data_IF_571062477681
#
_entry.id   IF_571062477681
#
_cell.length_a   1.000
_cell.length_b   1.000
_cell.length_c   1.000
_cell.angle_alpha   90.00
_cell.angle_beta   90.00
_cell.angle_gamma   90.00
#
_symmetry.space_group_name_H-M   'P 1'
#
loop_
_entity.id
_entity.type
_entity.pdbx_description
1 polymer ?
#
# COMPACT_ATOMS: atom_id res chain seq x y z
N UNK A 1 -19.14 -15.09 -12.37
CA UNK A 1 -17.82 -15.83 -12.57
C UNK A 1 -17.37 -14.98 -13.60
N UNK A 2 -16.19 -14.30 -13.48
CA UNK A 2 -15.31 -13.71 -14.25
C UNK A 2 -14.33 -15.25 -14.99
N UNK A 3 -14.23 -16.19 -14.63
CA UNK A 3 -13.87 -17.58 -14.92
C UNK A 3 -12.48 -17.20 -15.51
N UNK A 4 -11.59 -16.28 -14.62
CA UNK A 4 -10.02 -16.19 -14.79
C UNK A 4 -9.38 -16.80 -13.84
N UNK A 5 -8.59 -17.83 -13.91
CA UNK A 5 -7.35 -17.92 -12.51
C UNK A 5 -6.56 -17.26 -12.42
N UNK A 6 -6.12 -15.91 -12.51
CA UNK A 6 -5.14 -15.16 -12.66
C UNK A 6 -5.96 -13.87 -11.98
N UNK A 7 -7.12 -13.36 -12.17
CA UNK A 7 -8.15 -12.79 -11.46
C UNK A 7 -7.66 -11.83 -9.92
N UNK A 8 -7.48 -11.08 -9.40
CA UNK A 8 -7.63 -10.85 -8.05
C UNK A 8 -8.34 -10.03 -7.80
N UNK A 9 -9.58 -9.99 -6.93
CA UNK A 9 -10.52 -9.42 -6.51
C UNK A 9 -10.01 -8.08 -5.54
N UNK A 10 -10.34 -6.96 -5.84
CA UNK A 10 -9.61 -5.72 -4.68
C UNK A 10 -10.44 -5.70 -3.72
N UNK A 11 -10.51 -5.77 -2.49
CA UNK A 11 -10.59 -5.01 -1.12
C UNK A 11 -9.99 -4.32 -0.60
N UNK A 12 -10.00 -3.56 -0.01
CA UNK A 12 -9.43 -2.39 1.12
C UNK A 12 -9.38 -2.99 2.05
N UNK A 13 -7.98 -2.94 2.91
CA UNK A 13 -7.77 -3.22 4.08
C UNK A 13 -8.17 -2.42 5.84
N UNK A 14 -9.83 -2.67 5.37
CA UNK A 14 -9.97 -1.61 6.63
C UNK A 14 -10.28 -2.93 7.52
N UNK A 15 -10.26 -2.15 8.64
CA UNK A 15 -11.14 -3.31 9.96
C UNK A 15 -11.91 -4.32 9.81
N UNK A 16 -12.94 -3.58 9.22
CA UNK A 16 -14.17 -4.59 9.06
C UNK A 16 -14.00 -5.21 7.06
N UNK A 17 -13.39 -4.56 6.29
CA UNK A 17 -12.62 -5.42 5.11
C UNK A 17 -12.13 -7.13 5.83
N UNK A 18 -10.91 -6.78 6.53
CA UNK A 18 -10.23 -7.77 7.39
C UNK A 18 -10.95 -9.36 7.08
N UNK A 19 -12.30 -9.38 7.52
CA UNK A 19 -13.11 -10.20 7.85
C UNK A 19 -13.61 -10.73 6.78
N UNK A 20 -14.12 -10.32 5.32
CA UNK A 20 -13.91 -10.64 4.20
C UNK A 20 -13.05 -11.17 3.28
N UNK A 21 -11.99 -10.34 3.44
CA UNK A 21 -10.38 -10.94 3.62
C UNK A 21 -10.25 -12.32 3.60
N UNK A 22 -10.80 -12.78 4.89
CA UNK A 22 -10.00 -14.01 5.29
C UNK A 22 -11.42 -14.81 4.85
N UNK A 23 -12.38 -15.07 4.94
CA UNK A 23 -13.13 -15.43 4.33
C UNK A 23 -13.16 -15.72 2.82
N UNK A 24 -13.02 -14.60 1.85
CA UNK A 24 -12.54 -15.08 0.09
C UNK A 24 -11.40 -15.95 -0.23
N UNK A 25 -10.29 -15.39 1.20
CA UNK A 25 -9.18 -16.04 0.84
C UNK A 25 -9.38 -18.00 0.97
N UNK A 26 -9.98 -17.74 2.42
CA UNK A 26 -10.72 -19.27 2.67
C UNK A 26 -11.34 -19.93 1.38
N UNK A 27 -12.30 -19.64 0.94
CA UNK A 27 -12.72 -19.74 -0.54
C UNK A 27 -12.05 -20.14 -1.85
N UNK A 28 -10.68 -19.89 -1.72
CA UNK A 28 -9.60 -19.83 -2.51
C UNK A 28 -9.56 -19.08 -3.65
N UNK A 29 -10.19 -17.63 -3.23
CA UNK A 29 -9.98 -16.26 -4.31
C UNK A 29 -9.08 -15.52 -4.10
N UNK A 30 -8.20 -15.23 -4.96
CA UNK A 30 -7.16 -14.44 -5.54
C UNK A 30 -7.63 -13.02 -4.80
N UNK A 31 -6.99 -12.32 -3.63
CA UNK A 31 -7.55 -10.75 -3.37
C UNK A 31 -5.79 -10.25 -3.00
N UNK A 32 -6.30 -8.80 -3.72
CA UNK A 32 -5.74 -7.99 -3.80
C UNK A 32 -5.84 -6.68 -2.49
N UNK A 33 -5.60 -6.56 -1.72
CA UNK A 33 -5.64 -6.02 -0.48
C UNK A 33 -5.54 -5.00 -0.61
N UNK A 34 -6.11 -3.20 -0.42
CA UNK A 34 -5.54 -1.84 -1.35
C UNK A 34 -6.35 -1.26 -0.36
N UNK A 35 -5.40 0.14 0.00
CA UNK A 35 -5.92 1.34 0.87
C UNK A 35 -4.99 0.85 2.27
N UNK A 36 -3.57 0.30 2.11
CA UNK A 36 -2.71 -0.28 3.33
C UNK A 36 -1.99 1.12 3.69
N UNK A 37 -1.82 1.60 4.54
CA UNK A 37 -0.95 3.08 4.94
C UNK A 37 -0.32 2.80 6.16
N UNK A 38 -0.63 1.95 7.36
CA UNK A 38 -0.67 1.46 8.33
C UNK A 38 0.34 0.36 8.44
N UNK A 39 1.21 0.34 9.40
CA UNK A 39 2.15 -0.75 9.26
C UNK A 39 1.25 -2.23 10.28
N UNK A 40 0.51 -1.60 11.14
CA UNK A 40 -0.94 -2.51 11.76
C UNK A 40 -1.97 -2.85 10.90
N UNK A 41 -2.76 -2.22 10.04
CA UNK A 41 -3.47 -2.24 8.97
C UNK A 41 -2.70 -3.44 7.99
N UNK A 42 -1.46 -3.51 7.75
CA UNK A 42 -0.92 -4.75 6.80
C UNK A 42 -0.61 -5.79 7.53
N UNK A 43 -0.51 -5.64 9.16
CA UNK A 43 -0.20 -6.78 9.64
C UNK A 43 -1.43 -7.45 9.97
N UNK A 44 -2.93 -7.06 10.29
CA UNK A 44 -4.01 -7.37 9.95
C UNK A 44 -4.73 -7.68 9.46
N UNK A 45 -3.95 -7.56 8.20
CA UNK A 45 -4.16 -8.20 6.62
C UNK A 45 -3.67 -9.76 6.33
N UNK A 46 -2.63 -9.29 6.56
CA UNK A 46 -0.99 -10.28 7.10
C UNK A 46 -1.39 -11.52 7.95
N UNK A 47 -2.48 -11.57 8.70
CA UNK A 47 -2.69 -12.12 9.77
C UNK A 47 -3.50 -13.12 8.94
N UNK A 48 -4.63 -12.37 8.60
CA UNK A 48 -6.08 -13.05 7.68
C UNK A 48 -5.76 -13.26 6.82
N UNK A 49 -4.54 -13.21 6.35
CA UNK A 49 -4.12 -14.56 5.16
C UNK A 49 -3.65 -15.42 5.81
N UNK A 50 -2.79 -15.21 6.32
CA UNK A 50 -1.81 -16.74 7.01
C UNK A 50 -3.65 -17.73 7.81
N UNK A 51 -4.40 -16.74 8.54
CA UNK A 51 -5.61 -17.96 9.22
C UNK A 51 -6.30 -18.04 8.36
N UNK A 52 -6.37 -18.00 6.75
CA UNK A 52 -7.11 -18.33 5.83
C UNK A 52 -6.66 -19.81 5.08
N UNK A 53 -5.50 -19.72 4.87
CA UNK A 53 -4.65 -20.86 4.49
C UNK A 53 -4.15 -22.08 5.83
N UNK A 54 -4.47 -21.55 6.91
CA UNK A 54 -4.05 -22.46 7.93
C UNK A 54 -5.74 -23.09 8.18
N UNK A 55 -6.67 -22.25 7.72
CA UNK A 55 -7.83 -22.98 7.82
C UNK A 55 -8.49 -24.15 6.02
N UNK A 56 -7.76 -24.16 5.53
CA UNK A 56 -7.85 -24.31 4.21
C UNK A 56 -6.94 -25.72 4.18
N UNK A 57 -6.05 -25.42 4.61
CA UNK A 57 -4.67 -26.49 5.02
C UNK A 57 -5.34 -27.43 5.90
N UNK A 58 -5.77 -27.11 7.09
CA UNK A 58 -6.14 -28.49 7.93
C UNK A 58 -7.77 -28.72 7.34
N UNK A 59 -8.55 -28.33 6.40
CA UNK A 59 -9.26 -29.31 6.09
C UNK A 59 -9.10 -29.90 4.45
N UNK A 60 -8.23 -30.17 4.46
CA UNK A 60 -7.31 -30.87 3.25
C UNK A 60 -7.33 -29.98 1.90
N UNK A 61 -7.73 -28.42 1.82
CA UNK A 61 -7.88 -28.17 0.25
C UNK A 61 -6.58 -27.46 0.15
N UNK A 62 -6.83 -27.46 -1.31
CA UNK A 62 -5.20 -26.35 -1.83
C UNK A 62 -5.07 -25.30 -1.36
N UNK A 63 -3.86 -24.69 -0.96
CA UNK A 63 -3.18 -23.45 -0.77
C UNK A 63 -2.31 -23.32 -1.58
N UNK A 64 -1.96 -24.12 -2.72
CA UNK A 64 -0.72 -23.53 -3.79
C UNK A 64 -1.04 -23.05 -4.71
N UNK A 65 -2.49 -22.44 -4.92
CA UNK A 65 -3.04 -21.73 -6.08
C UNK A 65 -3.52 -20.24 -5.46
N UNK A 66 -3.86 -20.01 -4.06
CA UNK A 66 -4.28 -18.72 -3.13
C UNK A 66 -3.09 -17.68 -3.26
N UNK A 67 -3.67 -16.56 -3.89
CA UNK A 67 -2.35 -15.54 -4.28
C UNK A 67 -3.27 -14.45 -3.70
N UNK A 68 -2.26 -13.33 -2.91
CA UNK A 68 -2.67 -12.58 -2.44
C UNK A 68 -1.78 -11.38 -2.83
N UNK A 69 -1.71 -10.31 -2.54
CA UNK A 69 -1.12 -9.23 -2.82
C UNK A 69 -1.61 -7.87 -1.43
N UNK A 70 -0.65 -7.43 -0.77
CA UNK A 70 -1.09 -6.22 -0.05
C UNK A 70 -0.26 -4.64 -0.47
N UNK A 71 -1.39 -4.12 -1.28
CA UNK A 71 -0.94 -2.81 -1.47
C UNK A 71 -0.96 -1.26 -0.79
N UNK A 72 0.16 -1.20 0.27
CA UNK A 72 0.72 -0.37 0.82
C UNK A 72 1.11 0.53 -0.05
N UNK A 73 0.46 2.13 0.25
CA UNK A 73 0.59 3.24 -0.35
C UNK A 73 1.76 3.90 -0.18
N UNK A 74 2.28 4.65 -1.19
CA UNK A 74 4.17 5.05 -0.56
C UNK A 74 3.49 6.92 -1.19
N UNK A 75 3.73 7.52 -1.91
CA UNK A 75 3.50 8.74 -2.06
C UNK A 75 2.72 10.03 -1.49
N UNK A 76 1.29 9.25 -0.61
CA UNK A 76 0.46 9.60 -0.18
C UNK A 76 1.14 10.29 1.63
N UNK A 77 1.55 9.48 1.58
CA UNK A 77 2.38 9.42 3.46
C UNK A 77 3.46 10.78 3.29
N UNK A 78 4.07 10.80 2.06
CA UNK A 78 4.80 11.80 2.14
C UNK A 78 4.42 13.02 1.79
N UNK A 79 3.50 13.20 0.72
CA UNK A 79 2.59 14.30 0.72
C UNK A 79 2.02 14.95 2.25
N UNK A 80 1.42 14.07 2.80
CA UNK A 80 0.54 14.42 3.95
C UNK A 80 1.70 15.29 5.27
N UNK A 81 2.85 14.13 5.12
CA UNK A 81 3.66 14.33 6.29
C UNK A 81 4.22 15.78 5.96
N UNK A 82 5.03 15.57 4.65
CA UNK A 82 5.49 17.10 4.26
C UNK A 82 4.97 18.19 4.25
N UNK A 83 3.73 18.47 4.00
CA UNK A 83 3.04 19.06 4.95
C UNK A 83 2.59 19.95 6.04
N UNK A 84 2.46 18.75 7.07
CA UNK A 84 2.40 18.75 8.43
C UNK A 84 4.16 19.37 8.88
N UNK A 85 4.86 19.08 8.62
CA UNK A 85 6.39 19.25 8.58
C UNK A 85 6.34 20.94 8.31
N UNK A 86 6.17 21.28 6.88
CA UNK A 86 5.86 22.77 6.51
C UNK A 86 4.99 23.47 7.51
N UNK A 87 3.78 23.32 7.74
CA UNK A 87 3.02 24.06 8.88
C UNK A 87 3.76 24.05 10.24
N UNK A 88 4.57 22.76 10.86
CA UNK A 88 5.18 22.77 11.86
C UNK A 88 6.67 24.01 11.92
N UNK A 89 6.95 23.83 10.86
CA UNK A 89 8.24 24.42 10.41
C UNK A 89 7.41 26.49 10.61
N UNK A 90 6.86 26.87 9.53
CA UNK A 90 6.02 27.84 10.32
C UNK A 90 5.77 28.05 11.55
N UNK A 91 5.42 27.83 12.38
CA UNK A 91 5.24 28.00 13.86
C UNK A 91 6.54 28.11 14.98
N UNK A 92 7.53 27.41 14.38
CA UNK A 92 8.99 27.40 15.42
C UNK A 92 9.95 28.70 14.64
N UNK A 93 10.65 28.95 15.60
CA UNK A 93 11.97 29.90 15.66
C UNK A 93 12.56 28.50 15.96
N UNK A 94 12.70 27.94 16.68
CA UNK A 94 13.88 27.40 17.30
C UNK A 94 14.74 26.26 16.15
N UNK A 95 15.99 26.81 15.44
CA UNK A 95 16.98 26.46 14.33
C UNK A 95 17.02 24.88 14.61
N UNK A 96 17.54 24.39 15.70
CA UNK A 96 17.77 22.88 15.64
C UNK A 96 16.59 22.55 15.59
N UNK A 97 15.32 22.45 15.93
CA UNK A 97 14.20 21.84 15.29
C UNK A 97 13.75 22.06 13.59
N UNK A 98 13.95 23.19 13.29
CA UNK A 98 13.51 23.69 11.92
C UNK A 98 14.80 22.53 11.12
N UNK A 99 16.44 22.76 11.63
CA UNK A 99 16.91 21.51 10.74
C UNK A 99 16.49 20.04 10.54
N UNK A 100 16.26 20.12 11.72
CA UNK A 100 16.13 18.22 12.01
C UNK A 100 14.63 18.04 11.47
N UNK A 101 13.54 19.29 11.08
CA UNK A 101 12.26 19.17 10.71
C UNK A 101 12.45 19.25 9.08
N UNK A 102 13.39 19.97 8.42
CA UNK A 102 13.61 19.92 7.03
C UNK A 102 14.40 18.33 6.89
N UNK A 103 14.91 17.59 7.98
CA UNK A 103 15.77 16.64 6.60
C UNK A 103 14.82 15.48 6.96
N UNK A 104 13.89 15.72 7.32
CA UNK A 104 12.90 14.53 7.13
C UNK A 104 11.76 14.56 5.76
N UNK A 105 11.58 16.16 5.25
CA UNK A 105 11.24 15.54 3.89
C UNK A 105 10.91 14.94 3.12
N UNK A 106 10.06 14.18 2.76
CA UNK A 106 10.10 13.09 1.33
C UNK A 106 10.98 11.67 2.32
N UNK A 107 11.06 11.80 3.52
CA UNK A 107 11.77 10.23 3.82
C UNK A 107 10.46 9.94 4.58
N UNK A 108 9.66 10.02 4.91
CA UNK A 108 8.47 9.06 5.85
C UNK A 108 7.78 8.09 5.45
N UNK A 109 7.61 8.16 3.91
CA UNK A 109 6.83 7.15 3.13
C UNK A 109 7.78 6.11 2.59
N UNK A 110 8.94 6.30 2.49
CA UNK A 110 9.98 5.43 2.33
C UNK A 110 10.11 4.56 3.61
N UNK A 111 10.49 5.25 4.12
CA UNK A 111 10.70 4.25 6.11
C UNK A 111 9.67 3.65 6.56
N UNK A 112 8.58 4.37 6.29
CA UNK A 112 7.31 3.26 6.69
C UNK A 112 6.92 2.09 5.81
N UNK A 113 7.64 2.69 4.85
CA UNK A 113 7.24 1.04 3.61
C UNK A 113 8.72 0.15 3.88
N UNK A 114 9.90 0.14 4.33
CA UNK A 114 11.05 -0.27 4.83
C UNK A 114 9.83 -1.10 5.83
N UNK A 115 9.84 -0.33 6.95
CA UNK A 115 9.58 -1.26 8.00
C UNK A 115 8.19 -2.06 7.95
N UNK A 116 7.18 -1.77 7.07
CA UNK A 116 6.04 -2.93 6.32
C UNK A 116 7.31 -3.97 6.04
N UNK A 117 7.94 -3.70 5.27
CA UNK A 117 8.32 -4.94 4.91
C UNK A 117 9.09 -5.45 5.81
N UNK A 118 9.71 -5.11 6.59
CA UNK A 118 10.83 -5.72 7.86
C UNK A 118 9.48 -6.64 8.36
N UNK A 119 8.27 -5.88 8.73
CA UNK A 119 6.72 -6.41 9.33
C UNK A 119 6.69 -7.70 8.15
N UNK A 120 6.69 -7.68 6.96
CA UNK A 120 6.42 -8.98 6.12
C UNK A 120 7.65 -10.19 5.74
N UNK A 121 8.78 -9.92 6.43
CA UNK A 121 9.54 -10.86 6.60
C UNK A 121 9.09 -11.34 7.80
N UNK A 122 9.24 -10.80 9.44
CA UNK A 122 9.13 -11.44 10.50
C UNK A 122 7.62 -12.53 9.98
N UNK A 123 6.62 -12.00 9.57
CA UNK A 123 5.49 -12.73 9.09
C UNK A 123 6.00 -14.41 8.53
N UNK A 124 6.15 -13.99 7.32
CA UNK A 124 6.03 -15.01 6.14
C UNK A 124 7.21 -15.95 6.83
N UNK A 125 8.52 -15.12 6.91
CA UNK A 125 9.63 -15.91 7.03
C UNK A 125 9.56 -16.94 8.96
N UNK A 126 8.84 -16.73 9.38
CA UNK A 126 8.63 -16.92 10.35
C UNK A 126 7.86 -18.56 11.09
N UNK A 127 8.09 -19.07 11.94
CA UNK A 127 7.72 -20.25 12.42
C UNK A 127 6.28 -20.91 11.97
N UNK A 128 5.52 -19.77 12.09
CA UNK A 128 3.85 -19.91 11.70
C UNK A 128 3.92 -20.68 10.25
N UNK A 129 4.30 -19.33 9.12
CA UNK A 129 4.08 -19.76 7.98
C UNK A 129 4.99 -21.19 7.17
N UNK A 130 6.13 -21.09 8.20
CA UNK A 130 6.97 -22.37 7.68
C UNK A 130 6.31 -23.30 7.37
N UNK A 131 5.25 -24.34 7.99
CA UNK A 131 4.32 -25.32 7.20
C UNK A 131 3.83 -25.10 5.86
N UNK A 132 2.72 -24.00 6.55
CA UNK A 132 2.25 -23.54 4.70
C UNK A 132 2.63 -24.04 3.56
N UNK A 133 4.45 -23.27 3.68
CA UNK A 133 5.35 -22.54 3.11
C UNK A 133 5.32 -23.86 2.50
N UNK A 134 5.97 -24.69 3.64
CA UNK A 134 6.35 -26.59 2.57
C UNK A 134 5.29 -27.60 2.12
N UNK A 135 3.85 -26.96 2.70
CA UNK A 135 2.64 -27.15 1.85
C UNK A 135 2.59 -26.67 0.43
N UNK A 136 3.35 -25.66 0.23
CA UNK A 136 3.44 -25.27 -1.57
C UNK A 136 2.84 -23.49 -1.63
N UNK A 137 2.16 -23.01 -0.13
CA UNK A 137 1.91 -21.84 0.25
C UNK A 137 2.66 -20.47 -0.34
N UNK A 138 2.17 -19.76 -1.04
CA UNK A 138 2.84 -18.35 -1.41
C UNK A 138 2.65 -17.52 -0.43
N UNK A 139 3.71 -16.88 -0.21
CA UNK A 139 3.64 -15.33 0.51
C UNK A 139 2.87 -14.58 -0.08
N UNK A 140 1.94 -13.46 0.90
CA UNK A 140 1.42 -12.22 0.21
C UNK A 140 2.21 -11.37 0.37
N UNK A 141 2.74 -10.76 -1.01
CA UNK A 141 3.56 -10.12 -1.07
C UNK A 141 3.20 -8.65 -1.22
N UNK A 142 3.98 -8.07 -0.26
CA UNK A 142 3.88 -6.32 -0.18
C UNK A 142 3.53 -5.45 -1.85
N UNK A 143 2.94 -4.88 -2.17
CA UNK A 143 3.18 -4.42 -3.71
C UNK A 143 3.17 -2.55 -3.02
N UNK A 144 3.88 -2.44 -3.31
CA UNK A 144 4.06 -0.41 -3.53
C UNK A 144 3.05 0.49 -4.43
N UNK A 145 2.12 0.78 -3.90
CA UNK A 145 0.98 1.26 -4.56
C UNK A 145 1.72 2.97 -4.70
N UNK A 146 0.93 3.61 -5.54
CA UNK A 146 0.89 5.14 -5.23
C UNK A 146 2.32 5.37 -5.28
N UNK A 147 3.38 4.76 -6.27
CA UNK A 147 4.53 5.25 -6.41
C UNK A 147 5.40 6.22 -7.61
N UNK A 148 3.97 6.85 -7.47
CA UNK A 148 4.69 7.99 -8.36
C UNK A 148 4.79 9.23 -7.68
N UNK A 149 6.35 10.28 -7.63
CA UNK A 149 6.65 11.02 -6.71
C UNK A 149 5.69 12.31 -6.75
N UNK A 150 5.45 12.81 -6.33
CA UNK A 150 4.42 14.26 -5.87
C UNK A 150 4.86 15.96 -5.86
N UNK A 151 6.09 15.40 -5.35
CA UNK A 151 7.05 16.79 -4.95
C UNK A 151 8.14 16.62 -6.23
N UNK A 152 8.25 17.91 -7.40
CA UNK A 152 9.32 17.84 -8.00
C UNK A 152 10.74 18.18 -7.35
N UNK A 153 11.30 18.56 -6.33
CA UNK A 153 11.87 18.63 -5.43
C UNK A 153 12.82 17.34 -5.37
N UNK A 154 11.84 16.07 -5.29
CA UNK A 154 11.98 14.68 -5.39
C UNK A 154 12.52 14.17 -6.24
N UNK A 155 13.49 13.47 -6.79
CA UNK A 155 13.59 12.11 -8.03
C UNK A 155 12.55 11.87 -8.00
N UNK A 156 11.94 11.91 -9.58
CA UNK A 156 11.06 10.77 -10.19
C UNK A 156 10.50 9.63 -10.04
N UNK A 157 11.80 9.01 -9.69
CA UNK A 157 11.70 7.57 -9.48
C UNK A 157 12.42 7.53 -7.99
N UNK A 158 12.19 8.02 -6.88
CA UNK A 158 12.61 7.86 -5.67
C UNK A 158 11.81 6.58 -5.07
N UNK A 159 10.19 6.55 -5.11
CA UNK A 159 10.17 5.46 -4.31
C UNK A 159 9.87 4.13 -4.92
N UNK A 160 10.58 3.78 -6.44
CA UNK A 160 10.97 2.85 -7.14
C UNK A 160 11.89 2.34 -6.69
N UNK A 161 13.12 3.16 -6.70
CA UNK A 161 14.96 2.72 -6.15
C UNK A 161 14.90 2.38 -5.13
N UNK A 162 13.87 3.28 -4.01
CA UNK A 162 14.44 2.94 -2.57
C UNK A 162 13.78 1.63 -1.94
N UNK A 163 12.64 1.10 -2.82
CA UNK A 163 11.93 0.46 -2.30
C UNK A 163 11.81 -1.16 -3.04
N UNK A 164 12.73 -1.44 -3.51
CA UNK A 164 13.19 -3.07 -4.74
C UNK A 164 14.13 -3.82 -3.56
N UNK A 165 13.25 -4.85 -3.43
CA UNK A 165 13.47 -5.95 -2.88
C UNK A 165 12.68 -7.57 -3.53
N UNK A 166 13.17 -8.51 -2.78
CA UNK A 166 12.90 -9.53 -3.02
C UNK A 166 11.54 -9.99 -2.76
N UNK A 167 10.14 -10.77 -2.93
CA UNK A 167 8.63 -10.89 -3.22
C UNK A 167 8.00 -10.33 -2.72
N UNK A 168 8.47 -8.33 -3.35
CA UNK A 168 7.76 -7.22 -3.87
C UNK A 168 7.14 -6.93 -5.31
N UNK A 169 5.81 -6.53 -5.08
CA UNK A 169 5.90 -5.75 -6.30
C UNK A 169 5.33 -4.51 -6.30
N UNK A 170 5.57 -3.66 -7.70
CA UNK A 170 5.38 -2.23 -7.33
C UNK A 170 4.61 -1.83 -8.82
N UNK A 171 3.15 -1.49 -8.28
CA UNK A 171 2.30 -0.69 -9.43
C UNK A 171 2.75 0.94 -9.77
N UNK A 172 3.26 0.98 -10.45
CA UNK A 172 3.80 1.90 -11.57
C UNK A 172 2.65 2.90 -12.27
N UNK A 173 2.63 3.91 -12.42
CA UNK A 173 2.01 4.88 -13.18
C UNK A 173 2.66 4.61 -14.49
N UNK A 174 2.00 4.96 -15.73
CA UNK A 174 2.86 4.51 -16.95
C UNK A 174 4.04 5.69 -17.16
N UNK A 175 3.77 7.10 -16.38
CA UNK A 175 5.29 7.94 -16.09
C UNK A 175 6.32 7.58 -15.97
N UNK A 176 5.77 7.09 -14.54
CA UNK A 176 7.16 6.71 -13.95
C UNK A 176 7.98 5.23 -14.17
N UNK A 177 7.34 4.30 -14.73
CA UNK A 177 7.54 3.57 -15.59
C UNK A 177 8.40 3.80 -16.47
N UNK A 178 8.29 4.96 -17.56
CA UNK A 178 8.90 5.46 -18.51
C UNK A 178 10.63 6.36 -18.12
N UNK A 179 10.29 7.14 -16.75
CA UNK A 179 11.46 7.75 -15.70
C UNK A 179 11.99 6.96 -15.63
N UNK A 180 11.65 5.27 -14.84
CA UNK A 180 12.58 4.26 -14.56
C UNK A 180 12.87 3.80 -15.32
N UNK A 181 12.23 3.39 -16.84
CA UNK A 181 13.61 3.29 -17.68
C UNK A 181 14.41 3.64 -18.57
N UNK A 182 14.15 5.35 -17.99
CA UNK A 182 15.39 6.17 -18.66
C UNK A 182 16.60 6.32 -17.89
N UNK A 183 16.48 6.59 -16.82
CA UNK A 183 17.58 6.61 -15.63
C UNK A 183 17.04 5.85 -14.16
N UNK A 184 16.12 4.73 -14.22
CA UNK A 184 16.54 4.01 -13.20
C UNK A 184 17.29 3.66 -12.43
N UNK A 185 17.70 3.51 -11.47
CA UNK A 185 19.01 2.30 -11.14
C UNK A 185 18.42 1.24 -9.98
N UNK A 186 18.52 -0.27 -10.54
CA UNK A 186 18.09 -1.45 -9.87
C UNK A 186 19.41 -1.66 -8.85
N UNK A 187 18.74 -1.59 -7.34
CA UNK A 187 19.25 -2.46 -6.61
C UNK A 187 18.39 -2.68 -5.70
N UNK A 188 18.83 -3.76 -4.47
CA UNK A 188 18.03 -4.46 -3.36
C UNK A 188 18.20 -3.07 -2.61
N UNK A 189 16.90 -2.28 -2.26
CA UNK A 189 17.02 -1.19 -1.16
C UNK A 189 15.97 -1.24 -0.13
N UNK A 190 15.01 -2.01 -0.12
CA UNK A 190 13.90 -1.97 0.57
C UNK A 190 14.01 -2.72 2.14
N UNK A 191 15.53 -3.47 2.11
CA UNK A 191 15.54 -3.80 3.64
C UNK A 191 17.07 -3.08 4.11
N UNK A 192 17.84 -2.11 2.94
CA UNK A 192 18.39 -0.67 3.72
C UNK A 192 18.27 -0.03 4.38
N UNK A 193 19.35 -0.16 5.81
CA UNK A 193 19.32 1.22 6.83
C UNK A 193 17.87 1.03 7.41
N UNK A 194 17.33 0.01 7.88
CA UNK A 194 16.02 -0.12 8.23
C UNK A 194 15.83 0.65 10.13
N UNK A 195 17.00 0.67 10.47
CA UNK A 195 17.46 1.22 12.16
C UNK A 195 17.20 2.90 11.15
N UNK A 196 17.78 3.32 10.17
CA UNK A 196 17.69 4.95 10.05
C UNK A 196 16.06 4.70 9.83
N UNK A 197 15.58 4.71 9.08
CA UNK A 197 13.77 4.41 8.72
C UNK A 197 12.92 4.46 9.99
N UNK A 198 13.53 3.28 10.98
CA UNK A 198 12.78 3.83 12.60
C UNK A 198 12.77 5.30 13.29
N UNK A 199 13.74 5.42 13.26
CA UNK A 199 14.22 6.78 14.14
C UNK A 199 13.63 7.86 12.96
N UNK A 200 13.57 7.64 12.04
CA UNK A 200 12.78 8.92 10.85
C UNK A 200 11.58 9.02 11.51
N UNK A 201 10.90 7.64 11.70
CA UNK A 201 9.55 8.05 12.26
C UNK A 201 9.61 8.00 13.79
N UNK A 202 10.34 7.78 14.53
CA UNK A 202 10.80 8.18 16.46
C UNK A 202 10.44 10.03 16.20
N UNK A 203 11.30 10.44 15.37
CA UNK A 203 11.81 11.97 14.85
C UNK A 203 10.67 12.74 14.82
N UNK A 204 9.58 12.21 13.90
CA UNK A 204 8.64 12.60 13.73
C UNK A 204 7.72 12.89 14.65
N UNK A 205 7.76 11.84 15.39
CA UNK A 205 6.99 11.35 16.54
C UNK A 205 7.22 12.60 18.08
N UNK A 206 8.78 12.75 18.09
CA UNK A 206 9.15 13.71 19.03
C UNK A 206 8.70 14.98 18.55
N UNK A 207 8.90 15.41 16.86
CA UNK A 207 8.51 16.88 16.55
C UNK A 207 6.63 17.15 16.57
N UNK A 208 6.10 16.07 17.52
CA UNK A 208 4.42 16.09 17.35
C UNK A 208 3.93 15.80 16.39
N UNK A 209 4.62 14.78 15.04
CA UNK A 209 3.84 14.56 14.01
C UNK A 209 3.63 13.24 14.31
N UNK A 210 2.44 12.39 14.44
CA UNK A 210 2.09 11.12 14.39
C UNK A 210 1.79 10.07 12.98
N UNK A 211 2.36 9.46 12.82
CA UNK A 211 2.41 8.48 10.98
C UNK A 211 1.13 7.87 11.74
N UNK A 212 0.55 7.35 12.78
CA UNK A 212 -0.10 6.85 13.19
C UNK A 212 -1.58 7.30 12.77
N UNK A 213 -1.61 8.64 13.54
CA UNK A 213 -2.85 9.85 13.11
C UNK A 213 -2.60 10.08 11.38
N UNK A 214 -1.77 10.15 10.55
CA UNK A 214 -1.55 10.39 9.51
C UNK A 214 -2.26 8.97 8.51
N UNK A 215 -1.75 8.17 9.00
CA UNK A 215 -2.34 6.76 8.26
C UNK A 215 -4.01 6.47 8.45
N UNK A 216 -4.51 6.82 9.70
CA UNK A 216 -5.57 6.38 9.69
C UNK A 216 -6.41 7.57 8.99
N UNK A 217 -6.04 9.12 8.66
CA UNK A 217 -6.69 9.92 8.06
C UNK A 217 -6.83 9.80 6.76
N UNK A 218 -5.18 9.07 6.19
CA UNK A 218 -5.04 8.48 4.52
C UNK A 218 -5.93 7.62 4.05
N UNK A 219 -5.95 6.39 5.50
CA UNK A 219 -7.20 5.30 5.10
C UNK A 219 -9.04 5.89 4.42
N UNK A 220 -9.10 7.07 5.99
CA UNK A 220 -10.52 7.26 5.79
C UNK A 220 -10.65 8.38 4.23
N UNK A 221 -9.65 9.37 4.44
CA UNK A 221 -9.45 9.73 2.79
C UNK A 221 -9.27 8.93 1.69
N UNK A 222 -8.77 7.99 1.61
CA UNK A 222 -8.75 6.85 0.52
C UNK A 222 -10.14 6.41 0.41
N UNK A 223 -10.74 6.05 1.02
CA UNK A 223 -11.83 5.20 1.39
C UNK A 223 -13.09 6.03 0.71
N UNK A 224 -13.43 7.52 1.51
CA UNK A 224 -14.10 9.09 0.68
C UNK A 224 -14.00 9.35 -1.02
N UNK A 225 -12.20 8.89 -1.20
CA UNK A 225 -12.22 9.14 -2.87
C UNK A 225 -12.53 8.16 -3.81
N UNK A 226 -12.19 7.01 -3.06
CA UNK A 226 -12.55 5.77 -3.57
C UNK A 226 -14.17 5.73 -4.04
N UNK A 227 -15.00 6.09 -3.02
CA UNK A 227 -16.16 6.07 -3.09
C UNK A 227 -16.90 7.17 -4.34
N UNK A 228 -16.19 7.96 -4.11
CA UNK A 228 -16.87 9.43 -4.82
C UNK A 228 -16.21 9.03 -6.34
N UNK A 229 -15.00 8.77 -6.62
CA UNK A 229 -14.97 8.01 -8.01
C UNK A 229 -15.73 7.35 -8.64
N UNK A 230 -16.16 6.00 -7.62
CA UNK A 230 -17.28 5.21 -8.13
C UNK A 230 -18.72 6.01 -8.39
N UNK A 231 -18.99 6.67 -8.05
CA UNK A 231 -20.29 7.73 -7.86
C UNK A 231 -20.37 8.30 -9.26
N UNK A 232 -19.08 9.48 -9.58
CA UNK A 232 -18.54 9.67 -10.94
C UNK A 232 -18.67 8.90 -12.00
N UNK A 233 -18.18 7.58 -11.88
CA UNK A 233 -18.30 6.65 -12.73
C UNK A 233 -19.84 6.44 -12.92
N UNK A 234 -20.75 5.89 -12.43
CA UNK A 234 -21.61 5.63 -12.59
C UNK A 234 -23.08 6.42 -13.49
N UNK A 235 -22.47 8.04 -12.76
CA UNK A 235 -23.00 9.01 -13.52
C UNK A 235 -22.55 9.07 -14.71
N UNK A 236 -21.66 8.68 -15.24
CA UNK A 236 -21.27 9.00 -16.19
C UNK A 236 -21.92 8.03 -17.68
N UNK A 237 -21.53 6.53 -17.12
CA UNK A 237 -22.49 5.69 -17.52
C UNK A 237 -23.87 6.30 -18.03
N UNK A 238 -24.41 6.79 -17.03
CA UNK A 238 -26.25 6.96 -16.58
C UNK A 238 -26.03 8.36 -17.97
N UNK A 239 -25.29 9.30 -17.96
CA UNK A 239 -24.98 10.29 -18.39
C UNK A 239 -25.08 9.64 -20.06
N UNK A 240 -24.23 9.23 -20.57
CA UNK A 240 -23.86 8.42 -21.81
C UNK A 240 -25.52 7.53 -21.73
N UNK A 241 -26.25 6.76 -21.22
CA UNK A 241 -27.31 5.76 -21.60
C UNK A 241 -28.22 6.93 -22.29
N UNK A 242 -28.52 8.06 -21.50
CA UNK A 242 -29.59 9.21 -21.32
C UNK A 242 -29.22 9.83 -23.14
N UNK A 243 -28.00 10.52 -23.28
CA UNK A 243 -27.61 10.46 -24.62
C UNK A 243 -27.75 9.67 -25.67
N UNK A 244 -27.65 8.49 -25.94
CA UNK A 244 -27.98 7.24 -26.89
C UNK A 244 -29.28 7.02 -26.69
N UNK A 245 -30.12 7.20 -25.60
CA UNK A 245 -31.40 6.64 -25.48
C UNK A 245 -31.80 7.62 -26.38
N UNK A 246 -31.98 9.22 -26.04
CA UNK A 246 -32.69 10.15 -26.59
C UNK A 246 -32.10 10.74 -28.10
N UNK A 247 -30.28 10.01 -28.30
CA UNK A 247 -30.18 10.22 -30.08
C UNK A 247 -31.04 9.13 -30.98
N UNK A 248 -31.78 7.42 -29.96
CA UNK A 248 -32.40 6.58 -31.17
C UNK A 248 -33.75 7.32 -31.11
N UNK A 249 -34.25 7.93 -30.61
CA UNK A 249 -35.86 8.37 -29.80
C UNK A 249 -35.97 9.96 -30.71
N UNK A 250 -34.91 10.34 -31.09
CA UNK A 250 -35.00 11.30 -32.51
C UNK A 250 -34.44 10.65 -33.89
N UNK A 251 -34.45 9.59 -33.99
CA UNK A 251 -34.27 9.10 -35.09
C UNK A 251 -35.53 8.18 -35.93
#
# INVERSE_FOLDING_TARGET
SVDRPNLMVKIPGTTEGAAVIQEMLHEGININITLLFAIESYSRVAEAYIAALETRHAAGEPIDRVGSVASFFVSRVDTLIDSQIEERLSQTEDPKLQARLQGLLGKSAVANAKLAYARFQELFEGPRFAPLRGAGAKVQRPLWASTGTKNPAYSDVLYVEELIGPETVNTMPGKTIAAFLDHGVVRRTVDRDVDTARQVLTVLAEAGISIDAATARLEEEGIASFAKSYDDLIEGVESKRVALAGAVAAR
#
